data_IF_174308095185
#
_entry.id   IF_174308095185
#
_cell.length_a   1.000
_cell.length_b   1.000
_cell.length_c   1.000
_cell.angle_alpha   90.00
_cell.angle_beta   90.00
_cell.angle_gamma   90.00
#
_symmetry.space_group_name_H-M   'P 1'
#
loop_
_entity.id
_entity.type
_entity.pdbx_description
1 polymer ?
#
# COMPACT_ATOMS: atom_id res chain seq x y z
N UNK A 1 -9.05 54.92 -39.97
CA UNK A 1 -8.14 54.36 -40.19
C UNK A 1 -7.63 53.76 -39.20
N UNK A 2 -7.59 54.99 -38.32
CA UNK A 2 -6.92 54.31 -36.83
C UNK A 2 -7.40 52.76 -35.77
N UNK A 3 -8.82 53.16 -35.83
CA UNK A 3 -9.51 51.80 -35.44
C UNK A 3 -9.16 50.46 -35.68
N UNK A 4 -9.06 50.06 -37.36
CA UNK A 4 -9.35 48.91 -37.98
C UNK A 4 -7.50 48.54 -37.57
N UNK A 5 -6.42 49.63 -37.47
CA UNK A 5 -5.14 49.22 -36.74
C UNK A 5 -4.81 48.48 -35.46
N UNK A 6 -5.84 49.62 -34.29
CA UNK A 6 -5.99 49.33 -33.39
C UNK A 6 -6.55 47.98 -33.11
N UNK A 7 -7.57 47.21 -34.24
CA UNK A 7 -8.41 46.19 -33.69
C UNK A 7 -6.73 44.71 -33.91
N UNK A 8 -6.65 45.24 -35.30
CA UNK A 8 -5.78 44.24 -35.71
C UNK A 8 -4.43 44.12 -34.96
N UNK A 9 -3.97 45.30 -33.96
CA UNK A 9 -3.19 45.15 -33.07
C UNK A 9 -3.54 44.30 -31.29
N UNK A 10 -4.55 44.84 -31.41
CA UNK A 10 -5.45 43.96 -30.22
C UNK A 10 -5.74 42.25 -30.60
N UNK A 11 -6.09 42.02 -31.80
CA UNK A 11 -6.09 40.83 -32.21
C UNK A 11 -5.09 39.92 -32.19
N UNK A 12 -3.94 40.52 -32.70
CA UNK A 12 -2.60 39.93 -32.63
C UNK A 12 -1.98 39.56 -31.37
N UNK A 13 -1.89 40.56 -30.27
CA UNK A 13 -1.76 40.69 -28.98
C UNK A 13 -2.59 39.96 -28.04
N UNK A 14 -3.93 39.74 -28.17
CA UNK A 14 -4.48 38.44 -27.75
C UNK A 14 -4.44 37.16 -28.09
N UNK A 15 -4.22 36.92 -29.35
CA UNK A 15 -3.86 35.68 -30.11
C UNK A 15 -2.44 35.26 -29.86
N UNK A 16 -1.53 36.15 -29.49
CA UNK A 16 -0.23 35.46 -28.62
C UNK A 16 0.07 34.97 -27.48
N UNK A 17 -0.80 36.02 -26.76
CA UNK A 17 -1.19 36.15 -25.12
C UNK A 17 -1.98 34.24 -25.07
N UNK A 18 -2.93 34.28 -25.33
CA UNK A 18 -3.73 32.75 -26.34
C UNK A 18 -3.02 31.90 -26.10
N UNK A 19 -2.04 31.51 -27.07
CA UNK A 19 -0.53 30.83 -27.23
C UNK A 19 -0.17 30.50 -26.23
N UNK A 20 0.63 31.70 -26.24
CA UNK A 20 1.40 31.36 -24.41
C UNK A 20 0.64 30.47 -23.75
N UNK A 21 -0.77 31.14 -23.24
CA UNK A 21 -1.58 30.29 -22.07
C UNK A 21 -1.92 28.77 -22.42
N UNK A 22 -1.98 28.74 -23.69
CA UNK A 22 -2.09 27.10 -24.38
C UNK A 22 -1.03 26.30 -24.26
N UNK A 23 0.02 27.20 -24.40
CA UNK A 23 1.09 26.15 -24.34
C UNK A 23 2.00 25.69 -23.11
N UNK A 24 1.70 26.66 -22.37
CA UNK A 24 1.98 26.52 -20.24
C UNK A 24 0.68 25.46 -19.82
N UNK A 25 -0.75 25.41 -20.15
CA UNK A 25 -1.29 24.85 -20.08
C UNK A 25 -0.94 23.28 -20.61
N UNK A 26 -1.04 23.02 -21.95
CA UNK A 26 -0.71 21.74 -22.21
C UNK A 26 0.72 21.41 -21.84
N UNK A 27 1.88 21.54 -21.34
CA UNK A 27 3.04 21.61 -20.88
C UNK A 27 2.89 21.02 -19.44
N UNK A 28 1.86 21.47 -18.70
CA UNK A 28 1.10 21.47 -17.29
C UNK A 28 0.59 20.12 -17.55
N UNK A 29 -0.51 20.38 -18.37
CA UNK A 29 -1.24 18.93 -18.45
C UNK A 29 -0.58 17.73 -18.59
N UNK A 30 0.30 17.87 -19.51
CA UNK A 30 1.46 16.76 -19.98
C UNK A 30 2.09 16.06 -18.58
N UNK A 31 2.62 17.13 -17.67
CA UNK A 31 3.26 16.80 -16.83
C UNK A 31 2.06 15.89 -15.75
N UNK A 32 1.25 16.37 -15.36
CA UNK A 32 -0.25 15.98 -14.40
C UNK A 32 -0.91 14.30 -15.24
N UNK A 33 -1.11 14.42 -16.04
CA UNK A 33 -1.19 13.26 -16.81
C UNK A 33 0.14 12.37 -16.79
N UNK A 34 1.19 12.17 -17.27
CA UNK A 34 2.42 11.55 -16.67
C UNK A 34 2.52 11.11 -15.10
N UNK A 35 2.20 12.15 -14.03
CA UNK A 35 1.86 12.05 -13.24
C UNK A 35 1.14 10.80 -12.25
N UNK A 36 -0.09 11.17 -12.84
CA UNK A 36 -1.57 10.33 -12.50
C UNK A 36 -1.31 9.18 -13.05
N UNK A 37 -0.41 8.58 -14.64
CA UNK A 37 -0.66 7.68 -15.11
C UNK A 37 0.53 6.92 -13.98
N UNK A 38 1.88 7.60 -13.83
CA UNK A 38 2.30 6.25 -12.85
C UNK A 38 1.59 6.26 -11.63
N UNK A 39 0.81 7.06 -11.07
CA UNK A 39 0.55 6.86 -9.71
C UNK A 39 -0.38 5.93 -9.64
N UNK A 40 -1.16 5.77 -10.66
CA UNK A 40 -2.48 4.50 -11.08
C UNK A 40 -2.17 3.50 -11.51
N UNK A 41 -0.82 3.20 -11.79
CA UNK A 41 0.14 1.93 -12.15
C UNK A 41 0.52 1.24 -10.89
N UNK A 42 1.39 2.25 -10.45
CA UNK A 42 1.89 2.22 -8.74
C UNK A 42 0.53 1.26 -8.24
N UNK A 43 -0.29 1.99 -7.70
CA UNK A 43 -1.19 1.71 -6.93
C UNK A 43 -2.03 0.43 -7.10
N UNK A 44 -2.10 -0.28 -8.88
CA UNK A 44 -2.82 -1.73 -9.00
C UNK A 44 -1.75 -1.81 -8.67
N UNK A 45 -0.19 -2.07 -9.19
CA UNK A 45 0.67 -3.20 -8.63
C UNK A 45 0.81 -3.37 -6.89
N UNK A 46 0.50 -2.06 -6.22
CA UNK A 46 0.40 -2.32 -4.88
C UNK A 46 -0.80 -3.57 -4.39
N UNK A 47 -2.15 -2.91 -5.00
CA UNK A 47 -3.04 -3.70 -5.03
C UNK A 47 -2.88 -4.95 -5.54
N UNK A 48 -2.09 -5.41 -6.39
CA UNK A 48 -1.71 -6.89 -6.76
C UNK A 48 -0.94 -7.63 -5.15
N UNK A 49 -0.03 -6.47 -5.43
CA UNK A 49 0.94 -7.66 -4.06
C UNK A 49 0.77 -7.64 -3.26
N UNK A 50 -0.71 -6.05 -2.43
CA UNK A 50 -0.93 -6.83 -0.83
C UNK A 50 -2.23 -7.76 -0.83
N UNK A 51 -3.19 -7.71 -2.18
CA UNK A 51 -3.71 -9.11 -2.32
C UNK A 51 -3.02 -10.14 -2.12
N UNK A 52 -2.23 -10.19 -2.42
CA UNK A 52 -1.14 -11.48 -2.02
C UNK A 52 -0.84 -12.01 -0.75
N UNK A 53 -0.40 -10.87 0.03
CA UNK A 53 -0.06 -10.37 1.47
C UNK A 53 -1.48 -11.01 2.22
N UNK A 54 -2.22 -10.63 1.67
CA UNK A 54 -3.41 -10.44 2.50
C UNK A 54 -4.34 -11.82 2.53
N UNK A 55 -3.94 -12.99 1.56
CA UNK A 55 -3.96 -14.29 1.65
C UNK A 55 -2.74 -15.26 2.62
N UNK A 56 -1.72 -14.43 2.83
CA UNK A 56 -0.86 -15.18 3.46
C UNK A 56 -1.04 -15.29 4.90
N UNK A 57 -1.91 -14.08 5.28
CA UNK A 57 -2.66 -14.10 6.59
C UNK A 57 -3.40 -14.38 7.22
N UNK A 58 -4.25 -15.08 6.67
CA UNK A 58 -5.67 -15.85 6.66
C UNK A 58 -5.29 -16.88 7.86
N UNK A 59 -4.00 -17.59 8.67
CA UNK A 59 -3.61 -18.52 9.25
C UNK A 59 -3.86 -17.99 10.91
N UNK A 60 -3.72 -16.27 10.39
CA UNK A 60 -3.52 -15.45 11.75
C UNK A 60 -4.99 -14.48 11.82
N UNK A 61 -5.88 -15.57 11.42
CA UNK A 61 -7.50 -14.55 11.57
C UNK A 61 -7.78 -14.63 12.96
N UNK A 62 -8.00 -13.71 13.63
CA UNK A 62 -8.74 -13.46 14.63
C UNK A 62 -9.97 -14.06 14.99
N UNK A 63 -10.73 -13.72 14.26
CA UNK A 63 -11.90 -14.28 14.14
C UNK A 63 -12.38 -15.78 13.00
N UNK A 64 -13.04 -16.54 14.09
CA UNK A 64 -12.84 -18.03 13.29
C UNK A 64 -11.79 -18.32 12.36
N UNK A 65 -10.96 -18.79 13.21
CA UNK A 65 -9.51 -19.39 12.75
C UNK A 65 -9.99 -21.03 12.00
N UNK A 66 -9.85 -20.92 11.07
CA UNK A 66 -9.54 -22.72 10.57
C UNK A 66 -8.96 -23.62 11.54
N UNK A 67 -8.16 -22.96 12.38
CA UNK A 67 -7.36 -23.74 13.44
C UNK A 67 -6.69 -22.49 14.56
N UNK A 68 -6.78 -23.30 15.66
CA UNK A 68 -5.90 -22.25 16.84
C UNK A 68 -4.55 -22.03 16.34
N UNK A 69 -4.22 -20.55 16.51
CA UNK A 69 -2.93 -20.61 15.77
C UNK A 69 -2.02 -21.24 16.70
N UNK A 70 -1.07 -21.83 16.24
CA UNK A 70 0.17 -22.93 17.09
C UNK A 70 1.58 -22.05 16.39
N UNK A 71 2.14 -22.68 17.63
CA UNK A 71 4.13 -22.15 16.40
C UNK A 71 3.98 -23.08 15.48
N UNK A 72 3.76 -24.03 14.62
CA UNK A 72 4.09 -24.20 13.82
C UNK A 72 3.36 -22.82 12.82
N UNK A 73 2.25 -23.25 12.94
CA UNK A 73 1.23 -21.91 12.07
C UNK A 73 2.13 -20.48 11.96
N UNK A 74 2.38 -20.20 13.38
CA UNK A 74 3.46 -19.00 13.61
C UNK A 74 4.68 -19.03 12.10
N UNK A 75 5.44 -20.04 12.54
CA UNK A 75 6.57 -19.73 11.71
C UNK A 75 6.79 -20.26 10.58
N UNK A 76 5.44 -21.45 9.81
CA UNK A 76 5.40 -21.28 8.22
C UNK A 76 4.75 -19.92 8.15
N UNK A 77 4.23 -19.13 8.51
CA UNK A 77 3.76 -17.70 8.06
C UNK A 77 4.51 -16.86 7.65
N UNK A 78 5.56 -16.74 8.87
CA UNK A 78 6.64 -16.00 9.13
C UNK A 78 7.39 -16.41 7.88
N UNK A 79 7.58 -17.28 7.24
CA UNK A 79 8.32 -18.09 6.38
C UNK A 79 8.30 -17.85 4.94
N UNK A 80 6.53 -18.06 5.09
CA UNK A 80 5.80 -17.30 3.61
C UNK A 80 5.63 -15.72 3.83
N UNK A 81 5.90 -14.76 4.25
CA UNK A 81 5.78 -13.39 4.65
C UNK A 81 7.48 -13.06 3.93
N UNK A 82 8.32 -13.46 4.70
CA UNK A 82 9.81 -13.77 4.25
C UNK A 82 9.50 -13.72 2.64
N UNK A 83 9.08 -14.79 1.91
CA UNK A 83 9.07 -15.19 -0.07
C UNK A 83 8.54 -14.48 -0.45
N UNK A 84 6.89 -13.83 0.07
CA UNK A 84 6.35 -12.59 -0.46
C UNK A 84 7.29 -11.58 -0.35
N UNK A 85 7.79 -11.08 0.51
CA UNK A 85 8.77 -9.67 0.54
C UNK A 85 9.64 -10.03 -0.38
N UNK A 86 10.66 -10.91 -0.68
CA UNK A 86 11.90 -10.73 -1.62
C UNK A 86 11.00 -10.85 -2.94
N UNK A 87 10.05 -12.28 -3.49
CA UNK A 87 9.14 -12.32 -4.16
C UNK A 87 8.52 -11.49 -4.88
N UNK A 88 7.85 -10.88 -4.41
CA UNK A 88 6.57 -9.84 -5.25
C UNK A 88 6.64 -8.52 -4.43
N UNK A 89 6.48 -8.83 -3.42
CA UNK A 89 6.10 -7.80 -2.97
C UNK A 89 6.82 -6.67 -1.98
N UNK A 90 8.13 -6.78 -1.23
CA UNK A 90 8.98 -5.73 -0.49
C UNK A 90 9.16 -4.72 -1.73
N UNK A 91 9.46 -4.24 -3.03
CA UNK A 91 9.29 -3.83 -3.43
C UNK A 91 7.91 -2.56 -3.70
N UNK A 92 7.20 -2.97 -3.52
CA UNK A 92 5.64 -2.17 -3.63
C UNK A 92 5.12 -1.42 -2.03
N UNK A 93 5.84 -2.51 -1.09
CA UNK A 93 5.71 -1.48 0.72
C UNK A 93 5.46 0.04 0.58
N UNK A 94 4.68 0.78 0.34
CA UNK A 94 4.68 2.28 0.40
C UNK A 94 5.73 2.33 2.14
N UNK A 95 6.24 3.36 2.06
CA UNK A 95 6.55 3.61 3.63
C UNK A 95 6.33 3.39 4.79
N UNK A 96 4.93 3.89 4.71
CA UNK A 96 3.99 3.89 5.75
C UNK A 96 3.38 2.23 5.89
N UNK A 97 3.64 1.77 5.08
CA UNK A 97 2.88 0.25 5.31
C UNK A 97 3.99 -0.77 5.51
N UNK A 98 5.65 -0.19 5.43
CA UNK A 98 6.63 -1.16 5.54
C UNK A 98 6.77 -1.35 7.46
N UNK A 99 6.54 0.01 7.92
CA UNK A 99 6.78 0.11 9.35
C UNK A 99 5.92 -1.12 10.01
N UNK A 100 4.72 -0.95 9.75
CA UNK A 100 3.59 -2.12 10.10
C UNK A 100 3.81 -3.68 9.58
N UNK A 101 4.61 -3.84 8.48
CA UNK A 101 5.19 -5.30 7.94
C UNK A 101 5.44 -5.68 9.08
N UNK A 102 7.39 -4.99 9.74
CA UNK A 102 8.43 -5.37 10.10
C UNK A 102 7.84 -5.66 11.99
N UNK A 103 6.60 -4.56 12.01
CA UNK A 103 6.40 -4.93 13.86
C UNK A 103 5.39 -6.37 13.38
N UNK A 104 4.97 -6.40 12.66
CA UNK A 104 4.04 -7.84 12.78
C UNK A 104 5.42 -8.84 12.31
N UNK A 105 6.49 -8.79 11.39
CA UNK A 105 7.62 -9.81 11.33
C UNK A 105 8.48 -9.93 12.73
N UNK A 106 8.03 -8.70 13.78
CA UNK A 106 9.18 -8.67 15.13
C UNK A 106 8.18 -9.76 15.83
N UNK A 107 6.65 -9.44 15.80
CA UNK A 107 6.18 -9.92 16.83
C UNK A 107 5.96 -11.61 16.50
N UNK A 108 6.04 -12.03 15.44
CA UNK A 108 6.19 -13.67 14.53
C UNK A 108 7.14 -13.78 15.18
N UNK A 109 8.53 -12.98 15.07
CA UNK A 109 9.92 -13.66 15.44
C UNK A 109 10.36 -14.08 17.18
N UNK A 110 9.62 -13.24 17.46
CA UNK A 110 9.60 -13.12 19.06
C UNK A 110 9.07 -14.92 19.80
N UNK A 111 7.91 -15.09 18.89
CA UNK A 111 7.16 -16.16 19.21
C UNK A 111 8.14 -17.13 18.84
N UNK A 112 8.42 -17.00 17.41
CA UNK A 112 9.41 -18.16 16.78
C UNK A 112 11.11 -18.49 17.83
N UNK A 113 11.27 -17.89 18.20
CA UNK A 113 12.73 -17.41 19.19
C UNK A 113 12.17 -17.52 20.74
N UNK A 114 11.25 -17.92 20.75
CA UNK A 114 10.91 -18.43 22.35
C UNK A 114 10.92 -19.94 22.74
N UNK A 115 11.71 -20.47 23.48
CA UNK A 115 12.29 -21.46 23.52
C UNK A 115 11.32 -22.77 24.15
N UNK A 116 10.20 -22.32 24.40
CA UNK A 116 8.87 -23.26 25.58
C UNK A 116 8.04 -23.12 24.28
N UNK A 117 8.07 -22.39 23.44
CA UNK A 117 6.87 -22.76 22.35
C UNK A 117 7.27 -23.53 21.05
N UNK A 118 8.92 -23.81 20.87
CA UNK A 118 9.45 -24.90 19.95
C UNK A 118 9.22 -25.79 20.50
N UNK A 119 9.03 -26.03 22.20
CA UNK A 119 9.48 -27.65 22.78
C UNK A 119 7.83 -28.31 22.41
N UNK A 120 7.02 -27.52 22.21
CA UNK A 120 5.34 -27.42 22.25
C UNK A 120 4.88 -27.24 20.77
N UNK A 121 5.57 -27.37 19.47
CA UNK A 121 4.94 -26.94 18.34
C UNK A 121 3.56 -26.67 18.37
N UNK A 122 2.68 -27.64 18.35
CA UNK A 122 1.26 -27.89 17.97
C UNK A 122 0.43 -27.46 19.03
N UNK A 123 0.43 -27.12 19.94
CA UNK A 123 -0.10 -26.48 21.48
C UNK A 123 -0.39 -24.94 20.73
N UNK A 124 -1.73 -25.05 21.05
CA UNK A 124 -2.60 -23.41 20.57
C UNK A 124 -1.68 -22.27 21.55
N UNK A 125 -1.30 -21.40 20.73
CA UNK A 125 -1.11 -19.83 21.30
C UNK A 125 -1.88 -19.68 22.47
N UNK A 126 -1.02 -19.10 23.89
CA UNK A 126 -1.92 -18.27 25.00
C UNK A 126 -2.04 -17.28 24.43
N UNK A 127 -3.12 -16.63 25.04
CA UNK A 127 -3.45 -15.16 24.76
C UNK A 127 -2.41 -14.03 24.62
N UNK A 128 -1.51 -13.75 25.57
CA UNK A 128 -0.67 -13.34 25.72
C UNK A 128 0.34 -13.23 24.42
N UNK A 129 0.71 -14.26 23.68
CA UNK A 129 1.32 -14.08 22.49
C UNK A 129 0.03 -14.15 20.99
N UNK A 130 -1.05 -14.60 20.98
CA UNK A 130 -2.07 -14.21 20.68
C UNK A 130 -2.19 -12.66 20.25
N UNK A 131 -2.33 -12.11 21.36
CA UNK A 131 -3.54 -10.46 21.43
C UNK A 131 -1.90 -9.71 20.95
N UNK A 132 -0.84 -9.46 20.99
CA UNK A 132 -0.08 -8.85 20.83
C UNK A 132 0.13 -9.33 18.93
N UNK A 133 0.12 -10.25 18.42
CA UNK A 133 0.04 -11.07 17.32
C UNK A 133 -0.98 -10.39 16.40
N UNK A 134 -1.82 -10.70 17.06
CA UNK A 134 -3.61 -10.09 16.40
C UNK A 134 -3.72 -8.48 15.87
N UNK A 135 -3.18 -7.72 17.15
CA UNK A 135 -3.14 -6.28 16.83
C UNK A 135 -2.06 -6.03 15.86
N UNK A 136 -0.64 -6.28 15.30
CA UNK A 136 0.22 -6.40 14.95
C UNK A 136 -0.31 -6.69 13.36
N UNK A 137 -1.22 -7.32 13.06
CA UNK A 137 -1.74 -7.77 11.93
C UNK A 137 -2.96 -6.91 11.41
N UNK A 138 -3.83 -6.30 12.77
CA UNK A 138 -4.91 -5.69 12.17
C UNK A 138 -3.93 -4.14 11.74
N UNK A 139 -2.87 -3.65 12.49
CA UNK A 139 -2.22 -2.56 12.39
C UNK A 139 -2.09 -2.42 10.94
N UNK A 140 -1.17 -3.63 9.98
CA UNK A 140 -1.12 -3.55 8.88
C UNK A 140 -2.31 -4.11 7.96
N UNK A 141 -2.74 -4.80 7.86
CA UNK A 141 -4.09 -4.60 6.89
C UNK A 141 -4.77 -3.41 7.05
N UNK A 142 -5.23 -2.19 8.21
CA UNK A 142 -5.34 -1.00 8.17
C UNK A 142 -4.43 -0.26 6.94
N UNK A 143 -2.90 -0.17 7.45
CA UNK A 143 -2.47 0.43 6.70
C UNK A 143 -1.96 0.57 4.51
N UNK A 144 -2.45 -1.11 4.85
CA UNK A 144 -2.51 -1.70 3.51
C UNK A 144 -3.47 -1.01 2.58
N UNK A 145 -5.02 -1.19 3.22
CA UNK A 145 -6.02 -1.02 3.01
C UNK A 145 -5.70 1.38 2.62
N UNK A 146 -5.56 1.81 3.70
CA UNK A 146 -4.98 3.22 3.81
C UNK A 146 -4.16 3.51 2.38
N UNK A 147 -3.39 3.06 2.28
CA UNK A 147 -2.31 3.12 0.97
C UNK A 147 -2.64 2.83 -0.69
N UNK A 148 -3.52 1.89 -0.34
CA UNK A 148 -4.19 1.91 -1.74
C UNK A 148 -5.65 2.72 -1.78
N UNK A 149 -5.93 3.38 -0.75
CA UNK A 149 -7.51 4.22 -0.60
C UNK A 149 -8.63 3.64 -0.19
N UNK A 150 -8.80 1.87 -0.27
CA UNK A 150 -9.68 1.44 -0.42
C UNK A 150 -10.76 1.79 0.49
N UNK A 151 -10.78 2.18 1.30
CA UNK A 151 -11.71 2.66 2.35
C UNK A 151 -11.98 4.02 2.49
N UNK A 152 -11.26 4.74 1.63
CA UNK A 152 -11.28 6.07 2.01
C UNK A 152 -12.95 6.47 0.46
N UNK A 153 -14.13 7.25 1.03
CA UNK A 153 -14.69 7.95 0.29
C UNK A 153 -14.41 8.32 -0.99
N UNK A 154 -14.75 7.86 -2.12
CA UNK A 154 -14.30 8.64 -3.42
C UNK A 154 -14.63 10.16 -3.24
N UNK A 155 -14.05 10.98 -3.56
CA UNK A 155 -14.54 12.56 -4.01
C UNK A 155 -15.63 12.66 -4.87
N UNK A 156 -16.60 12.75 -4.25
CA UNK A 156 -18.16 12.86 -4.49
C UNK A 156 -18.23 14.98 -4.84
#
# INVERSE_FOLDING_TARGET
>A
MNDALLSLLTGLISGAIAAVVTYFATLSKARLDLTIEYDKELRQKRLEAYRELWKKLKPLARYSPEQPPTYQIVKATAENLRDWYFDVGGIYLSRESRLPYFALKQALQDIIDHPELQKKPETALAGQWLKPLHEQGRILRESLSNDIGSRRSPFV
#
